data_IF_529502817013
#
_entry.id   IF_529502817013
#
_cell.length_a   1.000
_cell.length_b   1.000
_cell.length_c   1.000
_cell.angle_alpha   90.00
_cell.angle_beta   90.00
_cell.angle_gamma   90.00
#
_symmetry.space_group_name_H-M   'P 1'
#
loop_
_entity.id
_entity.type
_entity.pdbx_description
1 polymer ?
#
# COMPACT_ATOMS: atom_id res chain seq x y z
N UNK A 1 -10.88 -1.17 -0.05
CA UNK A 1 -11.20 -1.44 1.26
C UNK A 1 -10.34 -2.57 1.98
N UNK A 2 -9.78 -3.61 0.83
CA UNK A 2 -9.21 -4.62 1.55
C UNK A 2 -7.93 -4.60 2.51
N UNK A 3 -7.25 -3.70 2.03
CA UNK A 3 -5.89 -3.24 2.39
C UNK A 3 -6.31 -3.20 3.96
N UNK A 4 -6.93 -1.98 4.41
CA UNK A 4 -7.43 -1.55 5.72
C UNK A 4 -8.26 -3.05 6.05
N UNK A 5 -9.20 -3.74 5.79
CA UNK A 5 -9.36 -4.76 6.26
C UNK A 5 -8.02 -6.01 7.02
N UNK A 6 -7.21 -6.18 5.79
CA UNK A 6 -6.05 -6.85 6.02
C UNK A 6 -5.58 -6.46 7.22
N UNK A 7 -4.95 -5.45 7.40
CA UNK A 7 -4.44 -4.74 8.74
C UNK A 7 -5.44 -4.63 9.54
N UNK A 8 -6.55 -4.30 9.89
CA UNK A 8 -7.22 -4.82 11.14
C UNK A 8 -7.15 -6.29 11.74
N UNK A 9 -7.52 -7.24 10.54
CA UNK A 9 -7.58 -8.78 10.67
C UNK A 9 -5.81 -8.55 11.39
N UNK A 10 -4.72 -8.61 10.74
CA UNK A 10 -3.40 -8.84 11.31
C UNK A 10 -3.35 -8.25 12.78
N UNK A 11 -3.83 -7.10 12.75
CA UNK A 11 -3.80 -6.60 14.16
C UNK A 11 -4.42 -7.46 15.33
N UNK A 12 -6.00 -8.11 15.10
CA UNK A 12 -6.54 -8.32 15.89
C UNK A 12 -5.37 -10.03 16.00
N UNK A 13 -5.15 -10.53 15.00
CA UNK A 13 -4.41 -11.65 15.52
C UNK A 13 -3.15 -11.51 16.19
N UNK A 14 -2.72 -10.66 16.37
CA UNK A 14 -1.20 -9.64 16.97
C UNK A 14 -1.44 -9.93 18.04
N UNK A 15 -2.41 -8.69 19.03
CA UNK A 15 -2.98 -9.25 20.14
C UNK A 15 -3.50 -10.22 20.96
N UNK A 16 -3.91 -11.61 19.68
CA UNK A 16 -3.96 -12.73 20.52
C UNK A 16 -2.36 -13.63 20.74
N UNK A 17 -1.52 -13.24 19.90
CA UNK A 17 -0.53 -14.14 19.44
C UNK A 17 0.28 -13.31 20.81
N UNK A 18 0.20 -11.86 21.03
CA UNK A 18 1.15 -11.08 21.63
C UNK A 18 2.44 -11.03 21.57
N UNK A 19 3.50 -11.09 20.20
CA UNK A 19 4.63 -10.43 20.30
C UNK A 19 5.14 -9.66 21.07
N UNK A 20 6.12 -9.39 21.79
CA UNK A 20 7.33 -8.43 22.29
C UNK A 20 7.84 -7.16 21.27
N UNK A 21 6.27 -6.18 20.14
CA UNK A 21 6.52 -5.12 19.48
C UNK A 21 5.17 -4.81 19.69
N UNK A 22 5.74 -3.14 19.71
CA UNK A 22 4.67 -2.21 19.75
C UNK A 22 3.96 -1.96 18.17
N UNK A 23 3.16 -2.20 17.80
CA UNK A 23 2.17 -1.89 16.56
C UNK A 23 1.39 -0.98 16.51
N UNK A 24 1.33 -0.15 15.28
CA UNK A 24 -0.02 0.87 15.26
C UNK A 24 -0.41 0.40 14.02
N UNK A 25 -2.13 0.60 13.92
CA UNK A 25 -2.64 0.87 12.67
C UNK A 25 -3.25 2.20 12.11
N UNK A 26 -3.15 2.64 11.10
CA UNK A 26 -4.05 3.96 10.53
C UNK A 26 -4.51 2.80 9.41
N UNK A 27 -6.31 3.40 9.27
CA UNK A 27 -7.04 3.07 8.25
C UNK A 27 -7.54 4.16 7.76
N UNK A 28 -7.34 4.74 6.99
CA UNK A 28 -8.21 6.24 6.78
C UNK A 28 -9.06 5.30 5.24
N UNK A 29 -10.42 5.70 6.28
CA UNK A 29 -11.68 5.27 5.64
C UNK A 29 -12.66 6.08 4.65
N UNK A 30 -12.94 6.17 3.55
CA UNK A 30 -13.84 7.16 2.99
C UNK A 30 -14.59 6.07 1.71
N UNK A 31 -16.08 6.54 1.30
CA UNK A 31 -16.20 6.19 -0.20
C UNK A 31 -15.66 6.73 -0.87
N UNK A 32 -15.72 6.97 -2.19
CA UNK A 32 -15.05 7.31 -4.01
C UNK A 32 -16.89 7.75 -4.43
N UNK A 33 -17.45 8.68 -3.71
CA UNK A 33 -18.79 9.49 -5.27
C UNK A 33 -18.45 10.59 -5.67
N UNK A 34 -19.27 10.67 -6.86
CA UNK A 34 -19.77 11.68 -7.53
C UNK A 34 -20.72 12.61 -6.80
N UNK A 35 -20.94 14.05 -6.83
CA UNK A 35 -21.61 14.26 -6.57
C UNK A 35 -21.53 16.23 -6.86
N UNK A 36 -22.17 16.90 -6.71
CA UNK A 36 -21.98 18.68 -6.64
C UNK A 36 -20.80 19.16 -5.53
N UNK A 37 -20.43 18.36 -4.87
CA UNK A 37 -19.53 18.81 -4.01
C UNK A 37 -18.03 17.66 -3.72
N UNK A 38 -18.03 16.68 -4.94
CA UNK A 38 -17.05 15.75 -5.54
C UNK A 38 -15.54 16.53 -5.76
N UNK A 39 -14.80 15.73 -5.28
CA UNK A 39 -13.05 16.18 -6.09
C UNK A 39 -13.64 16.36 -7.79
N UNK A 40 -12.96 17.14 -8.44
CA UNK A 40 -12.85 17.46 -9.38
C UNK A 40 -11.36 17.32 -10.33
N UNK A 41 -11.35 16.88 -11.39
CA UNK A 41 -9.99 17.06 -12.41
C UNK A 41 -9.57 18.13 -12.63
N UNK A 42 -8.08 18.68 -11.87
CA UNK A 42 -7.42 19.94 -11.76
C UNK A 42 -7.67 20.23 -10.20
N UNK A 43 -8.71 19.85 -9.27
CA UNK A 43 -8.48 20.75 -8.36
C UNK A 43 -7.14 20.11 -7.56
N UNK A 44 -6.32 21.13 -6.85
CA UNK A 44 -4.93 21.53 -6.01
C UNK A 44 -5.39 20.80 -4.83
N UNK A 45 -5.31 20.37 -4.22
CA UNK A 45 -5.06 19.46 -2.80
C UNK A 45 -4.11 20.10 -2.06
N UNK A 46 -4.37 20.35 -0.90
CA UNK A 46 -3.06 20.26 0.62
C UNK A 46 -3.17 18.93 1.23
N UNK A 47 -2.13 18.20 0.84
CA UNK A 47 -2.06 17.59 1.94
C UNK A 47 -1.37 17.56 3.51
N UNK A 48 -1.28 16.76 4.31
CA UNK A 48 -0.81 17.11 5.87
C UNK A 48 0.31 17.57 5.92
N UNK A 49 1.52 16.74 5.41
CA UNK A 49 2.74 17.56 5.35
C UNK A 49 2.81 19.23 4.84
N UNK A 50 1.60 19.70 4.40
CA UNK A 50 2.18 20.99 3.33
C UNK A 50 2.20 20.91 2.03
N UNK A 51 2.52 19.51 1.66
CA UNK A 51 2.91 19.56 -0.19
C UNK A 51 1.25 19.48 -0.86
N UNK A 52 1.29 19.88 -2.07
CA UNK A 52 0.15 19.77 -2.94
C UNK A 52 0.21 19.02 -3.98
N UNK A 53 -0.92 18.38 -4.27
CA UNK A 53 -1.74 17.94 -4.60
C UNK A 53 -2.55 18.04 -6.20
N UNK A 54 -1.98 18.23 -7.53
CA UNK A 54 -3.07 18.23 -8.66
C UNK A 54 -3.63 16.68 -8.67
N UNK A 55 -4.93 16.91 -8.68
CA UNK A 55 -5.93 15.70 -9.00
C UNK A 55 -6.18 15.87 -10.52
N UNK A 56 -5.71 14.58 -10.92
CA UNK A 56 -5.72 14.68 -12.54
C UNK A 56 -6.75 13.48 -12.92
N UNK A 57 -6.92 12.69 -12.35
CA UNK A 57 -7.78 11.46 -12.11
C UNK A 57 -8.08 11.19 -10.70
N UNK A 58 -10.00 11.26 -10.82
CA UNK A 58 -10.16 11.26 -9.36
C UNK A 58 -10.46 9.78 -8.95
N UNK A 59 -9.99 8.77 -9.57
CA UNK A 59 -10.50 7.66 -9.29
C UNK A 59 -8.55 6.68 -9.29
N UNK A 60 -7.80 8.05 -8.73
CA UNK A 60 -6.78 7.76 -8.32
C UNK A 60 -6.46 7.93 -6.87
N UNK A 61 -7.38 8.22 -6.19
CA UNK A 61 -7.79 8.33 -4.98
C UNK A 61 -7.08 7.41 -3.54
N UNK A 62 -7.02 6.04 -4.29
CA UNK A 62 -6.44 5.76 -2.78
C UNK A 62 -5.06 6.02 -2.16
N UNK A 63 -4.19 6.55 -3.23
CA UNK A 63 -2.78 7.19 -2.98
C UNK A 63 -3.47 8.74 -2.49
N UNK A 64 -4.71 8.88 -2.18
CA UNK A 64 -4.41 10.54 -2.26
C UNK A 64 -5.35 10.46 -0.05
N UNK A 65 -5.54 9.36 0.03
CA UNK A 65 -5.61 9.00 1.33
C UNK A 65 -4.68 8.39 2.22
N UNK A 66 -4.12 7.67 1.61
CA UNK A 66 -2.42 7.19 2.01
C UNK A 66 -1.47 8.06 2.29
N UNK A 67 -1.24 9.25 1.53
CA UNK A 67 -0.57 10.31 1.88
C UNK A 67 -0.67 10.77 2.72
N UNK A 68 -1.83 11.22 3.12
CA UNK A 68 -2.27 11.96 4.20
C UNK A 68 -1.80 10.94 5.96
N UNK A 69 -2.14 9.73 5.72
CA UNK A 69 -1.89 8.34 6.44
C UNK A 69 -0.82 8.29 6.73
N UNK A 70 0.25 7.96 5.49
CA UNK A 70 1.59 8.75 5.82
C UNK A 70 2.58 8.93 6.55
N UNK A 71 1.78 10.64 6.08
CA UNK A 71 2.27 11.95 6.68
C UNK A 71 1.81 11.59 8.36
N UNK A 72 1.07 11.48 8.76
CA UNK A 72 0.24 11.07 10.11
C UNK A 72 1.29 10.11 10.66
N UNK A 73 1.41 8.98 10.16
CA UNK A 73 2.50 8.36 10.84
C UNK A 73 3.49 8.51 11.48
N UNK A 74 4.17 9.30 10.38
CA UNK A 74 5.61 10.05 10.05
C UNK A 74 5.45 11.23 11.44
N UNK A 75 4.67 11.63 11.83
CA UNK A 75 4.25 12.98 12.64
C UNK A 75 4.21 12.19 14.22
N UNK A 76 3.99 11.29 14.02
CA UNK A 76 3.80 10.27 15.20
C UNK A 76 5.02 9.29 15.26
N UNK A 77 6.21 9.26 15.01
CA UNK A 77 7.24 9.10 15.11
C UNK A 77 7.72 7.04 14.22
N UNK A 78 6.77 6.65 13.48
CA UNK A 78 6.54 5.53 13.30
C UNK A 78 7.25 4.92 12.33
N UNK A 79 7.94 4.34 12.24
CA UNK A 79 9.40 3.58 11.37
C UNK A 79 8.87 1.96 11.92
N UNK A 80 9.40 0.66 11.41
CA UNK A 80 9.56 1.27 9.25
C UNK A 80 7.73 1.57 9.24
N UNK A 81 7.64 2.19 8.22
CA UNK A 81 5.83 1.77 7.69
C UNK A 81 6.01 0.58 6.79
N UNK A 82 4.79 0.21 7.17
CA UNK A 82 4.05 -0.69 5.87
C UNK A 82 2.90 -0.52 5.38
N UNK A 83 2.23 -0.26 4.31
CA UNK A 83 0.95 0.20 4.12
C UNK A 83 0.70 -0.77 2.70
N UNK A 84 -0.63 -1.01 2.69
CA UNK A 84 -1.22 -1.95 1.88
C UNK A 84 -2.52 -1.72 1.75
N UNK A 85 -2.66 -1.62 -0.25
CA UNK A 85 -4.02 -0.95 -0.90
C UNK A 85 -4.17 -2.23 -2.17
N UNK A 86 -5.60 -2.01 -2.57
CA UNK A 86 -6.13 -2.72 -3.67
C UNK A 86 -5.97 -0.93 -4.57
N UNK A 87 -4.16 -1.12 -4.75
CA UNK A 87 -4.16 0.78 -5.16
C UNK A 87 -4.30 0.71 -6.86
N UNK A 88 -3.55 -0.06 -7.58
CA UNK A 88 -3.72 -0.12 -8.99
C UNK A 88 -4.14 -1.28 -9.95
N UNK A 89 -4.70 -1.14 -11.09
CA UNK A 89 -5.37 -2.62 -11.63
C UNK A 89 -3.67 -2.46 -12.46
N UNK A 90 -3.19 -1.81 -12.56
CA UNK A 90 -1.57 -2.29 -13.71
C UNK A 90 -1.29 -2.84 -12.47
N UNK A 91 -1.10 -3.15 -11.25
CA UNK A 91 -0.58 -4.32 -10.91
C UNK A 91 -1.28 -5.51 -10.86
N UNK A 92 -2.69 -5.52 -10.80
CA UNK A 92 -3.02 -6.39 -11.36
C UNK A 92 -2.81 -7.30 -12.93
N UNK A 93 -2.73 -5.98 -14.13
CA UNK A 93 -2.39 -7.19 -15.38
C UNK A 93 -0.52 -7.22 -15.20
N UNK A 94 -0.01 -6.53 -14.62
CA UNK A 94 1.25 -7.35 -14.50
C UNK A 94 1.90 -8.55 -13.58
N UNK A 95 1.07 -8.56 -12.84
CA UNK A 95 1.12 -10.34 -11.75
C UNK A 95 0.70 -11.35 -12.04
N UNK A 96 -1.31 -10.82 -12.31
CA UNK A 96 -2.28 -11.69 -12.13
C UNK A 96 -2.51 -12.16 -10.84
N UNK A 97 -3.56 -12.84 -10.65
CA UNK A 97 -3.76 -13.23 -9.55
C UNK A 97 -2.55 -14.51 -8.40
N UNK A 98 -1.44 -14.62 -8.92
CA UNK A 98 -0.16 -15.73 -9.00
C UNK A 98 0.87 -14.84 -7.37
N UNK A 99 0.66 -13.63 -7.42
CA UNK A 99 1.30 -12.97 -6.60
C UNK A 99 0.83 -11.73 -6.05
N UNK A 100 1.35 -11.30 -4.93
CA UNK A 100 0.88 -10.13 -4.57
C UNK A 100 2.47 -8.76 -4.81
N UNK A 101 2.27 -7.44 -5.46
CA UNK A 101 2.96 -6.77 -5.85
C UNK A 101 3.32 -5.84 -4.68
N UNK A 102 4.82 -5.32 -4.39
CA UNK A 102 5.28 -4.50 -3.33
C UNK A 102 6.19 -3.99 -3.98
N UNK A 103 6.54 -2.96 -3.21
CA UNK A 103 7.97 -1.71 -3.08
C UNK A 103 8.32 -1.68 -1.72
N UNK A 104 9.41 -1.53 -2.20
CA UNK A 104 10.27 -1.19 -0.88
C UNK A 104 11.74 -0.05 -0.84
N UNK A 105 11.88 0.52 0.13
CA UNK A 105 13.11 1.10 -0.04
C UNK A 105 14.17 0.62 1.27
N UNK A 106 13.89 -0.08 1.78
CA UNK A 106 14.42 -1.11 2.84
C UNK A 106 15.18 -2.57 1.68
N UNK A 107 15.99 -2.67 1.99
CA UNK A 107 16.18 -4.59 0.67
C UNK A 107 16.03 -5.32 2.26
N UNK A 108 16.39 -4.96 3.45
CA UNK A 108 16.85 -5.91 4.92
C UNK A 108 14.89 -6.65 5.21
N UNK A 109 14.34 -5.26 5.01
CA UNK A 109 12.43 -4.93 5.39
C UNK A 109 11.64 -5.91 4.34
N UNK A 110 12.33 -5.63 2.55
CA UNK A 110 11.90 -6.18 1.46
C UNK A 110 12.24 -8.21 2.02
N UNK A 111 13.49 -8.52 2.07
CA UNK A 111 13.27 -9.87 2.35
C UNK A 111 13.01 -10.71 3.49
N UNK A 112 12.80 -9.78 4.76
CA UNK A 112 11.79 -9.81 5.64
C UNK A 112 10.39 -10.26 5.17
N UNK A 113 9.69 -9.36 4.62
CA UNK A 113 8.65 -9.48 4.03
C UNK A 113 8.63 -10.93 2.96
N UNK A 114 9.47 -10.69 1.85
CA UNK A 114 9.31 -12.49 1.23
C UNK A 114 9.69 -13.51 2.01
N UNK A 115 10.40 -13.48 2.56
CA UNK A 115 10.43 -14.91 3.48
C UNK A 115 9.12 -14.66 4.41
N UNK A 116 8.43 -14.15 4.93
CA UNK A 116 7.31 -14.10 5.06
C UNK A 116 6.02 -14.33 4.34
N UNK A 117 6.09 -13.70 3.18
CA UNK A 117 5.03 -14.34 2.53
C UNK A 117 5.48 -15.84 1.58
N UNK A 118 6.15 -16.67 1.95
CA UNK A 118 6.73 -17.81 1.75
C UNK A 118 6.27 -18.96 2.69
N UNK A 119 6.47 -18.20 3.60
CA UNK A 119 6.28 -18.91 4.97
C UNK A 119 4.79 -19.38 5.39
N UNK A 120 4.17 -18.16 4.78
CA UNK A 120 2.83 -18.05 4.96
C UNK A 120 1.87 -18.55 3.26
N UNK A 121 2.62 -18.79 2.65
CA UNK A 121 1.62 -19.10 1.06
C UNK A 121 1.53 -17.71 0.58
N UNK A 122 1.43 -16.87 0.90
CA UNK A 122 1.37 -15.49 0.37
C UNK A 122 2.21 -14.76 -0.51
N UNK A 123 2.44 -14.89 -1.59
CA UNK A 123 3.66 -14.79 -2.44
C UNK A 123 3.57 -13.26 -2.60
N UNK A 124 4.83 -12.62 -2.50
CA UNK A 124 5.59 -11.84 -2.71
C UNK A 124 6.39 -11.44 -3.42
N UNK A 125 6.27 -10.07 -4.51
CA UNK A 125 7.01 -10.12 -5.82
C UNK A 125 7.74 -8.84 -5.47
N UNK A 126 8.44 -8.68 -5.17
CA UNK A 126 9.37 -7.04 -5.46
C UNK A 126 9.37 -6.50 -6.52
N UNK A 127 8.87 -5.29 -6.56
CA UNK A 127 9.09 -4.24 -7.68
C UNK A 127 9.72 -3.01 -7.53
N UNK A 128 10.16 -2.56 -8.71
CA UNK A 128 11.46 -1.40 -8.59
C UNK A 128 10.59 0.11 -8.52
N UNK A 129 11.57 0.75 -7.44
CA UNK A 129 11.79 2.09 -7.28
C UNK A 129 12.41 2.95 -7.73
N UNK A 130 12.22 3.40 -9.18
CA UNK A 130 12.92 4.28 -10.05
C UNK A 130 12.47 5.21 -10.37
N UNK A 131 13.36 6.61 -9.99
CA UNK A 131 12.77 8.18 -10.24
C UNK A 131 12.32 8.49 -11.91
N UNK A 132 12.52 8.01 -12.77
CA UNK A 132 12.42 7.92 -13.76
C UNK A 132 10.66 8.15 -13.87
N UNK A 133 10.33 6.95 -13.29
CA UNK A 133 8.42 7.25 -12.87
C UNK A 133 7.78 8.19 -12.26
N UNK A 134 8.70 8.76 -11.45
CA UNK A 134 8.20 9.84 -10.37
C UNK A 134 8.44 11.37 -11.36
N UNK A 135 8.90 11.28 -12.24
CA UNK A 135 9.15 12.51 -13.64
C UNK A 135 7.83 12.87 -13.95
N UNK A 136 7.55 11.46 -14.43
CA UNK A 136 6.09 10.86 -14.83
C UNK A 136 4.92 11.98 -14.05
N UNK A 137 5.21 12.02 -12.34
CA UNK A 137 4.32 12.87 -11.97
C UNK A 137 4.61 14.51 -11.45
N UNK A 138 5.63 14.85 -12.49
CA UNK A 138 5.30 16.62 -12.58
C UNK A 138 4.31 17.34 -12.64
N UNK A 139 3.96 18.35 -11.62
CA UNK A 139 2.96 19.17 -12.05
C UNK A 139 3.12 20.46 -12.57
N UNK A 140 2.63 20.98 -13.06
CA UNK A 140 2.99 22.67 -13.39
C UNK A 140 1.97 23.80 -12.66
N UNK A 141 1.34 23.24 -11.35
CA UNK A 141 0.11 23.66 -10.68
C UNK A 141 0.43 23.44 -9.03
N UNK A 142 0.81 22.02 -9.37
CA UNK A 142 1.15 21.67 -7.44
C UNK A 142 2.20 20.74 -7.35
N UNK A 143 3.01 20.41 -6.19
CA UNK A 143 4.11 19.45 -6.34
C UNK A 143 4.21 18.61 -6.68
N UNK A 144 3.14 17.54 -6.95
CA UNK A 144 2.73 16.44 -7.58
C UNK A 144 2.03 16.63 -8.15
N UNK A 145 1.40 15.44 -9.31
CA UNK A 145 -0.19 15.22 -9.23
C UNK A 145 -0.46 13.71 -9.36
N UNK A 146 -1.54 13.37 -9.29
CA UNK A 146 -2.02 12.35 -8.93
C UNK A 146 -1.70 10.93 -9.73
N UNK A 147 -1.54 11.40 -10.82
CA UNK A 147 -1.09 10.43 -11.38
C UNK A 147 0.02 10.49 -12.85
N UNK A 148 0.54 9.31 -13.22
CA UNK A 148 1.61 9.23 -14.10
C UNK A 148 0.88 9.21 -15.45
N UNK A 149 1.83 8.53 -15.99
CA UNK A 149 1.63 7.79 -17.95
C UNK A 149 1.07 6.44 -17.32
N UNK A 150 0.26 5.76 -18.28
CA UNK A 150 -0.49 4.88 -18.58
C UNK A 150 0.73 3.64 -18.46
N UNK A 151 1.74 3.62 -18.93
CA UNK A 151 2.94 2.63 -18.58
C UNK A 151 3.66 2.85 -16.96
N UNK A 152 3.48 1.92 -16.60
CA UNK A 152 4.68 1.97 -15.03
C UNK A 152 3.53 2.17 -14.45
N UNK A 153 2.27 2.51 -14.33
CA UNK A 153 0.81 2.33 -13.47
C UNK A 153 1.61 2.16 -12.19
N UNK A 154 1.74 0.86 -11.78
CA UNK A 154 1.74 0.49 -10.50
C UNK A 154 3.18 1.09 -9.93
N UNK A 155 4.14 1.44 -10.45
CA UNK A 155 5.29 1.78 -10.41
C UNK A 155 5.16 3.46 -9.63
N UNK A 156 4.81 4.43 -10.73
CA UNK A 156 3.91 5.51 -10.71
C UNK A 156 3.28 5.92 -9.39
N UNK A 157 2.33 5.21 -9.32
CA UNK A 157 1.77 4.76 -8.09
C UNK A 157 2.24 5.17 -6.50
N UNK A 158 3.54 3.68 -6.64
CA UNK A 158 3.93 3.83 -5.31
C UNK A 158 5.21 4.67 -5.21
N UNK A 159 5.59 5.41 -6.30
CA UNK A 159 6.32 7.03 -6.52
C UNK A 159 6.22 7.71 -5.81
N UNK A 160 4.50 8.44 -6.56
CA UNK A 160 3.61 8.83 -5.24
C UNK A 160 3.59 8.93 -4.23
N UNK A 161 3.50 7.65 -3.64
CA UNK A 161 3.93 7.42 -1.94
C UNK A 161 5.24 7.75 -1.56
N UNK A 162 5.96 7.34 -2.17
CA UNK A 162 7.25 7.79 -1.77
C UNK A 162 7.55 9.21 -1.74
N UNK A 163 7.04 9.87 -2.47
CA UNK A 163 7.12 11.09 -2.24
C UNK A 163 6.79 11.72 -1.22
N UNK A 164 6.04 11.25 -0.14
CA UNK A 164 5.30 11.57 1.26
C UNK A 164 5.75 10.55 1.82
N UNK A 165 6.82 9.49 1.94
CA UNK A 165 7.49 8.76 2.66
C UNK A 165 8.57 9.23 2.87
N UNK A 166 9.53 9.95 1.71
CA UNK A 166 10.95 10.72 1.96
C UNK A 166 11.57 9.45 2.54
N UNK A 167 12.68 9.89 3.55
CA UNK A 167 14.05 8.71 3.78
C UNK A 167 13.01 7.85 5.01
N UNK A 168 11.95 7.92 5.02
CA UNK A 168 11.35 6.68 6.34
C UNK A 168 11.44 5.38 5.55
N UNK A 169 11.79 3.81 6.23
CA UNK A 169 12.07 3.07 5.71
C UNK A 169 10.73 2.16 5.34
N UNK A 170 10.40 1.70 4.32
CA UNK A 170 9.13 2.08 3.95
C UNK A 170 8.74 0.76 2.88
N UNK A 171 7.42 -0.30 3.27
CA UNK A 171 7.10 -0.75 2.36
C UNK A 171 6.09 -0.77 1.68
N UNK A 172 5.55 -0.99 0.77
CA UNK A 172 3.83 -0.48 -0.32
C UNK A 172 3.74 -1.70 -0.59
N UNK A 173 2.50 -2.37 -0.46
CA UNK A 173 1.97 -3.92 -1.06
C UNK A 173 0.98 -3.20 -1.66
N UNK A 174 0.83 -3.36 -2.75
CA UNK A 174 -0.11 -3.15 -4.25
C UNK A 174 -0.47 -5.09 -4.02
N UNK A 175 -2.05 -5.19 -3.35
CA UNK A 175 -2.56 -6.32 -3.24
C UNK A 175 -3.73 -6.30 -4.26
N UNK A 176 -3.95 -5.37 -5.40
CA UNK A 176 -5.12 -5.69 -6.18
C UNK A 176 -4.76 -6.75 -6.73
N UNK A 177 -3.93 -7.29 -7.08
CA UNK A 177 -3.97 -8.75 -8.36
C UNK A 177 -4.89 -10.05 -7.03
N UNK A 178 -4.55 -9.94 -5.64
CA UNK A 178 -4.74 -11.01 -4.75
C UNK A 178 -6.14 -10.93 -4.21
N UNK A 179 -7.02 -9.07 -4.12
CA UNK A 179 -8.05 -8.91 -3.05
C UNK A 179 -8.60 -10.21 -3.68
N UNK A 180 -8.80 -10.94 -4.38
CA UNK A 180 -10.32 -11.89 -5.10
C UNK A 180 -9.95 -13.34 -5.41
N UNK A 181 -10.34 -13.98 -5.27
CA UNK A 181 -10.89 -15.40 -6.36
C UNK A 181 -12.00 -15.71 -6.79
N UNK A 182 -12.01 -15.59 -8.40
CA UNK A 182 -13.40 -16.24 -8.88
C UNK A 182 -13.76 -17.48 -8.63
N UNK A 183 -13.21 -18.42 -8.43
CA UNK A 183 -13.43 -19.68 -7.62
C UNK A 183 -12.23 -19.81 -6.49
N UNK A 184 -13.18 -21.09 -5.70
CA UNK A 184 -12.41 -21.93 -4.81
C UNK A 184 -11.29 -22.72 -5.33
N UNK A 185 -9.88 -21.92 -4.73
CA UNK A 185 -8.85 -22.34 -4.47
C UNK A 185 -7.89 -22.52 -3.64
N UNK A 186 -7.46 -23.68 -3.04
CA UNK A 186 -7.09 -24.38 -2.16
C UNK A 186 -7.58 -23.74 -0.62
N UNK A 187 -7.01 -22.58 0.29
CA UNK A 187 -8.00 -22.69 1.14
C UNK A 187 -9.02 -21.15 0.77
N UNK A 188 -8.52 -20.57 0.06
CA UNK A 188 -9.90 -19.40 -0.73
C UNK A 188 -10.98 -20.13 -1.35
N UNK A 189 -12.11 -19.39 -0.43
CA UNK A 189 -13.54 -19.50 -1.45
C UNK A 189 -13.64 -18.36 -2.21
N UNK A 190 -14.14 -18.82 -3.26
CA UNK A 190 -14.62 -17.94 -4.37
C UNK A 190 -14.98 -16.62 -3.43
N UNK A 191 -14.27 -15.21 -3.80
CA UNK A 191 -14.32 -13.82 -3.08
C UNK A 191 -13.20 -13.53 -2.52
N UNK A 192 -13.37 -12.69 -1.58
CA UNK A 192 -12.20 -11.52 -1.00
C UNK A 192 -11.28 -12.82 -0.36
N UNK A 193 -9.69 -12.67 -0.98
CA UNK A 193 -8.92 -13.75 0.00
C UNK A 193 -8.31 -13.45 0.97
N UNK A 194 -8.82 -11.76 1.58
CA UNK A 194 -7.70 -11.92 3.16
C UNK A 194 -6.30 -11.41 3.00
N UNK A 195 -5.82 -11.59 2.01
CA UNK A 195 -4.38 -11.14 1.54
C UNK A 195 -3.65 -9.87 1.83
N UNK A 196 -2.58 -9.65 2.29
CA UNK A 196 -1.90 -10.06 2.80
C UNK A 196 -1.58 -10.10 4.33
N UNK A 197 -2.72 -10.74 4.88
CA UNK A 197 -2.94 -10.74 6.34
C UNK A 197 -2.33 -11.54 7.32
N UNK A 198 -2.08 -12.68 6.58
CA UNK A 198 -0.67 -13.91 7.46
C UNK A 198 0.70 -13.24 7.12
N UNK A 199 0.55 -12.76 6.10
CA UNK A 199 2.26 -12.58 6.04
C UNK A 199 2.46 -11.42 6.81
N UNK A 200 1.46 -10.30 6.98
CA UNK A 200 1.98 -8.77 8.00
C UNK A 200 1.92 -9.98 9.13
N UNK A 201 0.92 -10.66 9.58
CA UNK A 201 1.01 -11.30 11.03
C UNK A 201 2.77 -12.14 11.26
N UNK A 202 3.16 -12.45 10.33
CA UNK A 202 4.27 -13.49 10.01
C UNK A 202 5.47 -12.55 9.67
N UNK A 203 5.39 -11.35 9.13
CA UNK A 203 6.38 -10.10 9.42
C UNK A 203 6.64 -9.73 10.63
N UNK A 204 5.58 -9.24 11.38
CA UNK A 204 5.59 -8.77 13.02
C UNK A 204 6.34 -9.75 14.16
N UNK A 205 6.09 -11.09 13.92
CA UNK A 205 6.43 -12.02 14.66
C UNK A 205 7.87 -11.93 14.09
N UNK A 206 8.45 -12.06 13.34
CA UNK A 206 10.03 -12.19 12.57
C UNK A 206 10.85 -10.91 12.81
N UNK A 207 9.83 -9.83 12.88
CA UNK A 207 10.39 -8.81 13.65
C UNK A 207 10.65 -8.03 15.34
N UNK A 208 9.75 -9.44 15.68
CA UNK A 208 9.87 -9.21 17.37
C UNK A 208 10.89 -10.54 17.72
N UNK A 209 10.96 -11.01 16.85
CA UNK A 209 12.35 -11.97 17.01
C UNK A 209 11.71 -13.49 17.72
N UNK A 210 10.28 -13.71 17.25
CA UNK A 210 9.78 -15.06 17.61
C UNK A 210 9.27 -15.86 16.10
N UNK A 211 10.46 -15.88 15.50
CA UNK A 211 10.62 -16.73 14.24
C UNK A 211 9.57 -18.33 14.64
N UNK A 212 8.52 -18.70 14.25
CA UNK A 212 8.40 -20.20 14.46
C UNK A 212 9.06 -20.52 13.55
#
# INVERSE_FOLDING_TARGET
MSGGAAVIAAMWALGKLRPPINAVALVPATENMPSGSATKPGDVLRARNGKTIEVINTDAEGRLILADAICYAKEQGLSPLIDVATLTGAMAVALGPAATGFFATDDALAQKLIAAGERTGERMWRFPLIGEYREMLRSEVADIKNVGDRYGGAISAAEFLHFFVEDTPWVHIDMAPTDNVDRDKGIWVKGATGIPTRTLVQLLLDLAGEGV
#
